data_IF_985776849851
#
_entry.id   IF_985776849851
#
_cell.length_a   1.000
_cell.length_b   1.000
_cell.length_c   1.000
_cell.angle_alpha   90.00
_cell.angle_beta   90.00
_cell.angle_gamma   90.00
#
_symmetry.space_group_name_H-M   'P 1'
#
loop_
_entity.id
_entity.type
_entity.pdbx_description
1 polymer ?
#
# COMPACT_ATOMS: atom_id res chain seq x y z
N UNK A 1 19.27 -6.69 -4.30
CA UNK A 1 18.77 -5.92 -5.51
C UNK A 1 17.24 -5.15 -5.19
N UNK A 2 16.97 -4.21 -5.06
CA UNK A 2 15.70 -3.74 -4.21
C UNK A 2 14.72 -4.52 -4.96
N UNK A 3 13.43 -5.11 -3.86
CA UNK A 3 12.38 -5.27 -4.51
C UNK A 3 11.26 -4.41 -3.99
N UNK A 4 10.12 -3.87 -5.30
CA UNK A 4 9.25 -3.16 -4.56
C UNK A 4 7.86 -3.70 -4.60
N UNK A 5 7.40 -3.87 -3.64
CA UNK A 5 5.38 -4.43 -3.80
C UNK A 5 4.65 -2.99 -4.00
N UNK A 6 3.76 -3.44 -5.12
CA UNK A 6 3.05 -2.34 -5.33
C UNK A 6 1.43 -2.71 -5.28
N UNK A 7 0.90 -2.22 -4.19
CA UNK A 7 -0.83 -2.91 -3.78
C UNK A 7 -2.08 -1.80 -4.35
N UNK A 8 -2.30 -2.10 -4.85
CA UNK A 8 -3.83 -1.79 -5.24
C UNK A 8 -5.22 -2.06 -4.83
N UNK A 9 -5.54 -1.40 -3.87
CA UNK A 9 -6.36 -1.39 -2.49
C UNK A 9 -7.77 -1.17 -3.55
N UNK A 10 -8.91 -1.92 -3.12
CA UNK A 10 -10.36 -1.89 -3.07
C UNK A 10 -10.74 -1.92 -1.53
N UNK A 11 -10.91 -0.71 -0.62
CA UNK A 11 -11.37 -0.72 0.57
C UNK A 11 -12.85 -0.98 0.94
N UNK A 12 -13.13 -2.12 1.29
CA UNK A 12 -14.65 -2.37 1.04
C UNK A 12 -15.28 -1.71 2.52
N UNK A 13 -14.44 -2.06 3.56
CA UNK A 13 -15.31 -1.84 4.93
C UNK A 13 -13.63 -0.95 5.69
N UNK A 14 -14.02 0.09 5.94
CA UNK A 14 -12.48 1.09 6.72
C UNK A 14 -12.65 0.64 8.06
N UNK A 15 -13.17 -0.06 8.74
CA UNK A 15 -13.75 -0.44 10.30
C UNK A 15 -12.15 -1.12 10.81
N UNK A 16 -11.66 -1.80 10.00
CA UNK A 16 -10.34 -2.92 9.89
C UNK A 16 -9.20 -1.80 10.17
N UNK A 17 -9.34 -1.14 9.40
CA UNK A 17 -7.84 -0.29 8.60
C UNK A 17 -7.49 -0.13 10.10
N UNK A 18 -7.46 0.50 11.87
CA UNK A 18 -6.73 0.84 12.29
C UNK A 18 -5.64 -0.41 12.97
N UNK A 19 -6.48 -2.05 12.85
CA UNK A 19 -5.87 -2.79 13.56
C UNK A 19 -5.18 -3.64 12.54
N UNK A 20 -5.23 -3.20 11.31
CA UNK A 20 -4.56 -3.53 10.05
C UNK A 20 -3.34 -2.73 10.15
N UNK A 21 -3.30 -1.62 10.30
CA UNK A 21 -2.53 -0.73 10.43
C UNK A 21 -1.24 -0.91 11.11
N UNK A 22 -1.83 -0.88 12.27
CA UNK A 22 -1.12 -1.44 13.42
C UNK A 22 -0.13 -2.59 13.50
N UNK A 23 -0.46 -3.60 12.94
CA UNK A 23 0.29 -5.18 12.94
C UNK A 23 0.91 -4.97 11.39
N UNK A 24 0.94 -4.51 10.64
CA UNK A 24 1.19 -4.37 8.86
C UNK A 24 2.44 -3.63 9.17
N UNK A 25 2.57 -1.84 10.01
CA UNK A 25 3.81 -1.52 9.72
C UNK A 25 5.14 -1.61 10.65
N UNK A 26 4.82 -3.13 11.97
CA UNK A 26 5.92 -3.44 12.75
C UNK A 26 6.24 -4.63 11.48
N UNK A 27 5.56 -5.21 11.17
CA UNK A 27 6.01 -6.50 9.54
C UNK A 27 7.12 -6.13 8.61
N UNK A 28 6.71 -4.71 7.63
CA UNK A 28 7.06 -4.35 6.91
C UNK A 28 8.70 -3.64 7.06
N UNK A 29 8.50 -3.00 8.62
CA UNK A 29 10.03 -2.91 8.71
C UNK A 29 10.74 -4.17 9.58
N UNK A 30 10.27 -4.68 10.28
CA UNK A 30 10.79 -6.28 10.63
C UNK A 30 11.72 -6.96 9.24
N UNK A 31 11.58 -6.79 7.98
CA UNK A 31 12.01 -7.22 6.80
C UNK A 31 12.83 -6.10 5.85
N UNK A 32 12.77 -4.92 6.36
CA UNK A 32 13.52 -3.96 6.63
C UNK A 32 12.69 -3.34 5.14
N UNK A 33 11.60 -3.57 4.90
CA UNK A 33 10.69 -2.60 3.92
C UNK A 33 10.35 -1.36 4.20
N UNK A 34 10.52 -0.59 3.58
CA UNK A 34 10.01 1.00 3.73
C UNK A 34 8.61 1.39 2.74
N UNK A 35 8.09 2.07 3.47
CA UNK A 35 6.51 2.90 2.39
C UNK A 35 7.56 3.79 2.15
N UNK A 36 7.27 4.49 0.69
CA UNK A 36 7.59 5.15 -0.07
C UNK A 36 6.60 5.99 -0.41
N UNK A 37 4.91 5.39 -0.56
CA UNK A 37 3.73 6.24 -0.71
C UNK A 37 2.68 4.88 -0.47
N UNK A 38 1.68 5.65 0.22
CA UNK A 38 0.29 5.18 1.01
C UNK A 38 -0.97 6.26 1.05
N UNK A 39 -1.94 6.37 -0.10
CA UNK A 39 -2.42 7.86 -0.46
C UNK A 39 -3.58 7.00 -1.16
N UNK A 40 -4.70 7.39 -0.83
CA UNK A 40 -6.17 7.41 -1.37
C UNK A 40 -6.17 8.40 -2.79
N UNK A 41 -5.15 9.00 -2.70
CA UNK A 41 -5.27 10.80 -3.40
C UNK A 41 -4.51 9.97 -4.99
N UNK A 42 -5.55 9.73 -5.66
CA UNK A 42 -4.66 8.76 -7.03
C UNK A 42 -5.62 8.90 -8.49
N UNK A 43 -5.14 9.39 -9.18
CA UNK A 43 -5.74 9.94 -10.30
C UNK A 43 -5.64 9.02 -11.70
N UNK A 44 -6.45 8.65 -12.27
CA UNK A 44 -5.72 7.27 -13.91
C UNK A 44 -5.31 8.34 -14.56
N UNK A 45 -4.34 8.55 -15.14
CA UNK A 45 -4.02 9.31 -16.48
C UNK A 45 -4.27 8.59 -17.89
N UNK A 46 -4.25 7.07 -17.70
CA UNK A 46 -4.80 6.68 -18.90
C UNK A 46 -5.71 5.52 -18.82
N UNK A 47 -6.42 4.85 -19.41
CA UNK A 47 -7.27 3.85 -19.47
C UNK A 47 -8.28 3.66 -18.42
N UNK A 48 -9.48 2.44 -18.52
CA UNK A 48 -10.13 2.73 -17.04
C UNK A 48 -9.44 2.65 -15.85
N UNK A 49 -10.26 3.64 -15.42
CA UNK A 49 -10.22 3.66 -13.68
C UNK A 49 -10.27 2.63 -12.97
N UNK A 50 -9.09 1.87 -12.58
CA UNK A 50 -9.59 0.26 -11.40
C UNK A 50 -10.85 1.46 -10.32
N UNK A 51 -11.03 0.22 -9.51
CA UNK A 51 -12.20 0.88 -7.87
C UNK A 51 -11.34 0.78 -7.06
N UNK A 52 -10.15 1.36 -7.14
CA UNK A 52 -9.02 1.68 -5.68
C UNK A 52 -9.67 2.57 -5.21
N UNK A 53 -9.28 2.44 -3.89
CA UNK A 53 -9.53 3.22 -2.85
C UNK A 53 -7.81 4.15 -2.47
N UNK A 54 -7.10 3.09 -2.37
CA UNK A 54 -5.80 3.37 -2.01
C UNK A 54 -4.71 2.80 -2.82
N UNK A 55 -3.92 3.11 -3.07
CA UNK A 55 -2.39 2.91 -3.51
C UNK A 55 -1.42 2.65 -2.08
N UNK A 56 -0.18 1.73 -1.78
CA UNK A 56 0.65 1.45 -1.55
C UNK A 56 1.70 1.50 -2.23
N UNK A 57 2.89 2.10 -1.85
CA UNK A 57 4.20 1.30 -2.27
C UNK A 57 5.18 0.86 -1.61
N UNK A 58 5.85 0.06 -1.46
CA UNK A 58 6.90 -0.25 -0.56
C UNK A 58 8.34 -1.18 -1.03
N UNK A 59 9.46 -0.90 -0.73
CA UNK A 59 10.67 -1.26 -1.35
C UNK A 59 10.95 -1.99 -0.28
N UNK A 60 11.90 -2.97 -0.40
CA UNK A 60 12.53 -3.88 0.40
C UNK A 60 13.88 -4.04 -0.05
N UNK A 61 14.80 -4.24 0.59
CA UNK A 61 16.28 -4.41 0.88
C UNK A 61 16.83 -6.20 0.39
N UNK A 62 16.86 -6.76 -0.35
CA UNK A 62 17.13 -7.98 -0.81
C UNK A 62 17.95 -8.74 0.23
#
# INVERSE_FOLDING_TARGET
>A
MTAYVIADIKMKDPKWVPAYAASVHDLVHKHGGKYLSRSGNVTTLEGMPLDTTLIALMAFPS
#
